data_IF_363412611670
#
_entry.id   IF_363412611670
#
_cell.length_a   1.000
_cell.length_b   1.000
_cell.length_c   1.000
_cell.angle_alpha   90.00
_cell.angle_beta   90.00
_cell.angle_gamma   90.00
#
_symmetry.space_group_name_H-M   'P 1'
#
loop_
_entity.id
_entity.type
_entity.pdbx_description
1 polymer ?
#
# COMPACT_ATOMS: atom_id res chain seq x y z
N UNK A 1 2.05 13.52 -3.53
CA UNK A 1 2.77 12.55 -2.89
C UNK A 1 4.39 13.23 -3.41
N UNK A 2 5.65 12.67 -2.88
CA UNK A 2 6.68 12.98 -3.09
C UNK A 2 7.39 12.55 -4.04
N UNK A 3 8.08 13.12 -4.76
CA UNK A 3 8.39 13.11 -6.30
C UNK A 3 10.50 12.15 -5.63
N UNK A 4 10.55 11.61 -7.07
CA UNK A 4 12.10 11.31 -6.98
C UNK A 4 12.69 12.16 -6.39
N UNK A 5 12.68 13.60 -6.64
CA UNK A 5 13.94 14.80 -6.70
C UNK A 5 13.63 14.98 -5.42
N UNK A 6 12.71 14.88 -4.75
CA UNK A 6 12.41 15.44 -3.36
C UNK A 6 13.12 14.37 -1.80
N UNK A 7 13.08 13.01 -2.62
CA UNK A 7 13.50 11.45 -1.73
C UNK A 7 14.66 11.56 -2.12
N UNK A 8 15.59 11.86 -3.32
CA UNK A 8 17.15 11.54 -3.40
C UNK A 8 17.96 12.54 -2.17
N UNK A 9 17.81 13.15 -2.31
CA UNK A 9 18.81 13.72 -1.02
C UNK A 9 18.93 13.09 0.30
N UNK A 10 17.78 12.11 0.51
CA UNK A 10 17.46 11.60 2.10
C UNK A 10 17.94 10.43 1.69
N UNK A 11 18.85 9.77 0.90
CA UNK A 11 18.62 8.22 0.89
C UNK A 11 20.19 7.27 1.15
N UNK A 12 21.12 8.69 1.09
CA UNK A 12 22.64 8.09 1.41
C UNK A 12 22.75 8.03 2.98
N UNK A 13 22.66 6.44 3.09
CA UNK A 13 22.98 5.66 4.68
C UNK A 13 21.54 5.39 4.72
N UNK A 14 20.21 5.85 4.63
CA UNK A 14 19.00 5.14 4.98
C UNK A 14 19.23 3.86 4.31
N UNK A 15 18.48 2.61 5.03
CA UNK A 15 18.18 1.56 5.13
C UNK A 15 16.51 1.13 4.74
N UNK A 16 15.83 1.97 4.84
CA UNK A 16 14.56 1.88 4.57
C UNK A 16 13.59 3.41 4.39
N UNK A 17 13.37 3.39 3.04
CA UNK A 17 12.07 4.15 2.58
C UNK A 17 10.61 3.73 2.47
N UNK A 18 9.58 4.20 3.47
CA UNK A 18 8.48 4.29 3.63
C UNK A 18 7.71 4.90 2.62
N UNK A 19 6.38 4.09 2.12
CA UNK A 19 5.92 5.03 1.12
C UNK A 19 4.18 4.70 0.95
N UNK A 20 3.06 5.21 1.12
CA UNK A 20 1.53 4.77 1.21
C UNK A 20 1.23 4.85 -0.08
N UNK A 21 0.52 4.31 -0.45
CA UNK A 21 -0.35 4.52 -1.88
C UNK A 21 -1.58 3.54 -1.95
N UNK A 22 -2.36 4.00 -2.46
CA UNK A 22 -3.05 5.01 -2.39
C UNK A 22 -2.66 5.79 -0.45
N UNK A 23 -2.70 7.19 -0.38
CA UNK A 23 -1.88 7.47 0.93
C UNK A 23 -3.51 8.04 2.14
N UNK A 24 -3.29 7.62 2.93
CA UNK A 24 -4.19 8.33 4.24
C UNK A 24 -3.16 9.44 4.79
N UNK A 25 -3.99 10.66 5.10
CA UNK A 25 -5.30 10.50 4.78
C UNK A 25 -5.89 11.51 3.69
N UNK A 26 -4.65 11.56 2.61
CA UNK A 26 -4.85 12.69 1.31
C UNK A 26 -5.79 12.16 0.23
N UNK A 27 -5.97 10.58 0.22
CA UNK A 27 -6.10 9.72 -0.89
C UNK A 27 -5.44 10.40 -2.33
N UNK A 28 -4.48 10.61 -2.15
CA UNK A 28 -3.28 10.68 -3.16
C UNK A 28 -2.48 9.04 -3.58
N UNK A 29 -2.65 8.91 -5.02
CA UNK A 29 -1.73 8.00 -5.20
C UNK A 29 -0.29 8.07 -6.06
N UNK A 30 0.58 7.12 -6.54
CA UNK A 30 1.29 7.96 -7.16
C UNK A 30 1.30 6.97 -8.45
N UNK A 31 1.09 8.02 -9.78
CA UNK A 31 0.78 7.94 -10.99
C UNK A 31 2.00 6.30 -11.68
N UNK A 32 1.83 5.98 -12.54
CA UNK A 32 3.08 5.28 -12.81
C UNK A 32 4.71 5.58 -13.40
N UNK A 33 4.63 6.35 -13.88
CA UNK A 33 5.70 7.00 -14.00
C UNK A 33 6.53 7.84 -12.94
N UNK A 34 6.03 8.31 -11.45
CA UNK A 34 6.24 8.67 -10.79
C UNK A 34 6.62 7.76 -9.12
N UNK A 35 6.05 6.48 -9.98
CA UNK A 35 6.80 5.16 -9.02
C UNK A 35 7.59 4.79 -9.47
N UNK A 36 7.24 4.78 -10.81
CA UNK A 36 8.89 4.55 -11.65
C UNK A 36 10.21 4.92 -11.63
N UNK A 37 10.20 6.43 -11.33
CA UNK A 37 11.06 7.01 -11.02
C UNK A 37 11.97 7.03 -9.48
N UNK A 38 10.80 6.88 -8.72
CA UNK A 38 11.54 6.28 -7.23
C UNK A 38 11.96 4.71 -7.27
N UNK A 39 11.28 3.45 -8.07
CA UNK A 39 11.97 2.60 -8.17
C UNK A 39 13.56 2.25 -9.02
N UNK A 40 13.43 3.71 -10.02
CA UNK A 40 15.26 3.17 -10.22
C UNK A 40 15.89 4.13 -9.61
N UNK A 41 15.63 5.30 -8.84
CA UNK A 41 16.20 5.54 -7.76
C UNK A 41 16.52 4.49 -6.84
N UNK A 42 15.68 3.98 -6.22
CA UNK A 42 15.87 2.78 -4.88
C UNK A 42 16.99 2.03 -5.53
N UNK A 43 16.63 1.54 -7.13
CA UNK A 43 17.72 0.36 -7.80
C UNK A 43 19.18 0.87 -7.82
N UNK A 44 19.05 2.21 -8.08
CA UNK A 44 20.46 3.18 -8.22
C UNK A 44 21.10 3.69 -7.20
N UNK A 45 20.69 3.46 -5.86
CA UNK A 45 21.16 3.47 -4.62
C UNK A 45 21.88 2.19 -4.08
N UNK A 46 21.52 1.36 -4.78
CA UNK A 46 21.53 -0.03 -4.23
C UNK A 46 22.66 -0.69 -4.92
N UNK A 47 22.66 -0.19 -6.12
CA UNK A 47 23.92 -0.13 -7.43
C UNK A 47 24.94 0.16 -6.74
N UNK A 48 24.84 1.14 -6.19
CA UNK A 48 26.18 2.06 -5.89
C UNK A 48 26.57 1.50 -4.26
N UNK A 49 25.86 0.54 -3.54
CA UNK A 49 26.56 0.67 -2.13
C UNK A 49 27.86 -0.71 -2.38
N UNK A 50 28.58 -0.05 -1.77
CA UNK A 50 29.40 -1.40 -1.84
C UNK A 50 28.71 -2.89 -0.74
N UNK A 51 29.45 -4.34 -0.53
CA UNK A 51 29.25 -4.99 0.12
C UNK A 51 28.85 -5.34 1.68
N UNK A 52 29.42 -4.69 2.22
CA UNK A 52 29.46 -4.35 3.54
C UNK A 52 28.54 -2.81 3.94
N UNK A 53 27.52 -2.49 3.04
CA UNK A 53 26.31 -1.18 3.31
C UNK A 53 25.37 -2.06 3.37
N UNK A 54 24.53 -2.01 4.22
CA UNK A 54 22.97 -2.14 4.20
C UNK A 54 22.52 -1.80 2.64
N UNK A 55 21.51 -2.50 2.60
CA UNK A 55 20.46 -2.19 1.63
C UNK A 55 19.50 -1.36 1.80
N UNK A 56 18.91 -0.29 0.86
CA UNK A 56 17.86 0.34 0.78
C UNK A 56 16.82 -0.66 0.48
N UNK A 57 15.64 -0.61 1.35
CA UNK A 57 14.59 -1.04 0.84
C UNK A 57 13.54 -0.18 0.79
N UNK A 58 12.19 -0.57 0.48
CA UNK A 58 11.05 0.28 -0.15
C UNK A 58 10.35 -0.59 0.80
N UNK A 59 9.92 -0.16 2.02
CA UNK A 59 8.11 -0.47 2.26
C UNK A 59 7.19 0.56 2.01
N UNK A 60 6.39 -1.04 0.70
CA UNK A 60 5.35 0.04 0.75
C UNK A 60 3.93 -0.71 1.10
N UNK A 61 3.23 0.62 1.68
CA UNK A 61 2.17 0.08 2.26
C UNK A 61 0.48 0.20 0.96
N UNK A 62 0.09 -0.84 0.80
CA UNK A 62 -0.66 -0.52 0.13
C UNK A 62 -2.53 -0.86 0.64
N UNK A 63 -2.37 -0.95 1.66
CA UNK A 63 -3.51 -1.32 2.39
C UNK A 63 -5.09 -0.81 1.97
N UNK A 64 -4.55 0.05 0.97
CA UNK A 64 -5.70 0.47 0.21
C UNK A 64 -6.12 0.64 -1.35
N UNK A 65 -5.00 -0.57 -2.32
CA UNK A 65 -4.83 -0.17 -3.88
C UNK A 65 -6.35 -0.81 -4.14
N UNK A 66 -7.12 -1.23 -3.41
CA UNK A 66 -8.95 -1.48 -3.73
C UNK A 66 -9.65 -0.73 -4.39
N UNK A 67 -9.37 0.69 -3.34
CA UNK A 67 -9.95 1.56 -3.04
C UNK A 67 -9.93 3.11 -3.99
N UNK A 68 -9.40 2.82 -5.27
CA UNK A 68 -9.36 3.45 -6.46
C UNK A 68 -10.38 3.83 -7.15
N UNK A 69 -11.20 5.23 -7.27
CA UNK A 69 -12.09 5.46 -7.88
C UNK A 69 -11.92 6.26 -9.29
N UNK A 70 -13.22 6.08 -10.48
CA UNK A 70 -12.74 6.77 -11.64
C UNK A 70 -12.03 6.08 -12.26
N UNK A 71 -10.69 7.04 -13.04
CA UNK A 71 -9.90 6.57 -13.98
C UNK A 71 -8.57 6.37 -13.44
N UNK A 72 -8.36 6.55 -11.83
CA UNK A 72 -7.39 6.15 -11.17
C UNK A 72 -6.84 4.26 -10.89
N UNK A 73 -6.23 4.36 -11.30
CA UNK A 73 -5.24 3.15 -11.44
C UNK A 73 -4.14 2.86 -10.04
N UNK A 74 -4.06 1.46 -9.34
CA UNK A 74 -3.35 1.42 -8.47
C UNK A 74 -2.07 0.94 -9.25
N UNK A 75 -0.83 1.21 -8.76
CA UNK A 75 0.39 0.62 -9.46
C UNK A 75 1.56 0.04 -8.19
N UNK A 76 2.10 -0.55 -8.36
CA UNK A 76 2.99 -1.39 -7.21
C UNK A 76 4.57 -1.22 -7.87
N UNK A 77 5.67 -1.66 -7.47
CA UNK A 77 7.16 -1.30 -7.51
C UNK A 77 7.63 -2.70 -8.21
N UNK A 78 6.82 -3.26 -7.75
CA UNK A 78 7.46 -4.71 -8.58
C UNK A 78 6.56 -5.08 -9.71
N UNK A 79 5.29 -4.85 -10.28
CA UNK A 79 4.97 -4.92 -11.44
C UNK A 79 5.30 -3.91 -12.46
N UNK A 80 5.96 -2.74 -11.94
CA UNK A 80 6.42 -1.79 -13.41
C UNK A 80 8.09 -2.21 -12.81
N UNK A 81 8.47 -2.39 -12.03
CA UNK A 81 10.30 -2.90 -11.98
C UNK A 81 10.38 -3.82 -11.31
N UNK A 82 10.30 -5.01 -12.03
CA UNK A 82 10.95 -6.47 -11.70
C UNK A 82 11.76 -6.82 -10.78
N UNK A 83 12.98 -5.69 -10.68
CA UNK A 83 14.11 -5.66 -10.18
C UNK A 83 13.65 -5.16 -8.55
N UNK A 84 12.76 -4.47 -8.92
CA UNK A 84 12.03 -4.26 -7.22
C UNK A 84 11.82 -5.32 -6.37
N UNK A 85 11.32 -6.62 -6.92
CA UNK A 85 11.32 -7.79 -6.10
C UNK A 85 12.12 -7.71 -4.96
N UNK A 86 13.81 -7.86 -5.19
CA UNK A 86 14.56 -7.77 -3.99
C UNK A 86 14.80 -6.88 -2.94
N UNK A 87 13.96 -5.60 -2.92
CA UNK A 87 14.06 -4.35 -2.19
C UNK A 87 12.87 -3.87 -1.56
N UNK A 88 11.65 -4.53 -2.11
CA UNK A 88 10.00 -4.13 -1.82
C UNK A 88 9.53 -5.33 -0.71
N UNK A 89 9.34 -4.35 0.67
CA UNK A 89 8.03 -5.11 1.56
C UNK A 89 7.14 -4.29 0.95
N UNK A 90 5.94 -5.12 0.75
CA UNK A 90 4.28 -4.80 0.43
C UNK A 90 3.80 -5.17 1.99
N UNK A 91 2.91 -4.15 2.73
CA UNK A 91 2.21 -4.32 3.86
C UNK A 91 0.70 -3.79 2.79
N UNK A 92 0.14 -5.43 3.25
CA UNK A 92 -1.54 -5.37 2.83
C UNK A 92 -2.52 -6.25 3.90
N UNK A 93 -3.32 -6.02 4.05
CA UNK A 93 -4.24 -6.85 4.18
C UNK A 93 -5.92 -6.75 4.08
N UNK A 94 -7.06 -7.56 4.78
CA UNK A 94 -8.47 -7.40 4.76
C UNK A 94 -9.43 -6.36 5.03
N UNK A 95 -8.34 -6.03 5.97
CA UNK A 95 -9.03 -4.28 6.56
C UNK A 95 -10.00 -3.21 6.17
N UNK A 96 -9.11 -2.77 4.93
CA UNK A 96 -9.77 -1.87 4.24
C UNK A 96 -10.46 -1.99 3.36
N UNK A 97 -9.86 -3.20 2.22
CA UNK A 97 -10.52 -4.30 0.64
C UNK A 97 -11.80 -4.72 1.17
N UNK A 98 -11.83 -5.18 2.54
CA UNK A 98 -12.75 -5.71 2.56
C UNK A 98 -14.24 -4.95 4.14
N UNK A 99 -13.24 -3.99 4.21
CA UNK A 99 -14.63 -3.20 5.29
C UNK A 99 -14.30 -4.12 6.77
N UNK A 100 -12.61 -5.08 6.96
CA UNK A 100 -13.15 -6.17 7.48
C UNK A 100 -11.79 -5.72 9.24
N UNK A 101 -12.05 -4.14 9.39
CA UNK A 101 -10.98 -3.51 10.46
C UNK A 101 -11.12 -4.51 11.81
N UNK A 102 -11.59 -5.30 12.43
CA UNK A 102 -12.17 -5.79 13.33
C UNK A 102 -11.30 -7.22 13.15
N UNK A 103 -11.15 -7.85 12.38
CA UNK A 103 -10.61 -9.55 11.66
C UNK A 103 -9.57 -9.82 12.00
N UNK A 104 -8.83 -8.15 12.30
CA UNK A 104 -7.09 -8.19 12.26
C UNK A 104 -6.43 -9.03 11.79
N UNK A 105 -6.33 -9.40 10.38
CA UNK A 105 -5.94 -9.98 9.51
C UNK A 105 -5.41 -9.22 8.03
N UNK A 106 -3.88 -9.35 8.25
CA UNK A 106 -2.43 -8.60 7.28
C UNK A 106 -2.01 -9.36 6.90
N UNK A 107 -0.71 -9.57 6.01
CA UNK A 107 0.46 -9.64 5.65
C UNK A 107 1.44 -9.06 5.27
N UNK A 108 2.55 -9.33 5.21
CA UNK A 108 3.69 -8.66 4.71
C UNK A 108 4.03 -9.61 3.46
N UNK A 109 4.77 -9.05 2.32
CA UNK A 109 5.39 -9.59 1.41
C UNK A 109 6.67 -9.40 0.85
N UNK A 110 7.92 -9.94 0.77
CA UNK A 110 9.03 -9.31 0.25
C UNK A 110 9.98 -10.52 0.38
N UNK A 111 11.16 -9.64 -0.13
CA UNK A 111 12.84 -10.96 0.00
C UNK A 111 12.63 -11.67 1.40
N UNK A 112 12.87 -12.82 0.66
CA UNK A 112 12.47 -13.89 1.99
C UNK A 112 13.50 -14.12 3.31
N UNK A 113 14.72 -13.42 3.30
CA UNK A 113 15.18 -13.11 4.84
C UNK A 113 14.66 -11.71 5.53
N UNK A 114 13.96 -11.31 4.55
CA UNK A 114 13.33 -10.32 5.82
C UNK A 114 12.06 -10.72 6.35
N UNK A 115 11.64 -11.56 5.71
CA UNK A 115 9.86 -11.94 5.96
C UNK A 115 10.87 -12.97 7.10
N UNK A 116 11.95 -13.72 6.77
CA UNK A 116 11.97 -14.99 7.81
C UNK A 116 12.64 -13.83 9.02
N UNK A 117 13.03 -12.84 9.16
CA UNK A 117 13.27 -12.20 10.14
C UNK A 117 12.02 -11.19 11.45
N UNK A 118 11.38 -10.93 10.39
CA UNK A 118 10.23 -9.96 11.05
C UNK A 118 9.14 -11.56 11.28
N UNK A 119 9.47 -12.57 11.04
CA UNK A 119 8.87 -14.32 11.22
C UNK A 119 8.78 -14.26 12.63
N UNK A 120 10.52 -13.76 12.89
CA UNK A 120 10.83 -14.12 14.27
C UNK A 120 10.48 -13.40 15.52
N UNK A 121 10.56 -12.31 14.67
CA UNK A 121 10.11 -10.80 16.20
C UNK A 121 8.97 -11.09 16.23
N UNK A 122 7.56 -11.34 15.89
CA UNK A 122 6.45 -11.33 15.58
C UNK A 122 6.19 -12.82 16.81
N UNK A 123 6.64 -14.24 15.95
CA UNK A 123 7.03 -14.78 17.31
C UNK A 123 7.46 -14.67 18.61
N UNK A 124 8.23 -13.37 18.78
CA UNK A 124 9.08 -13.87 20.04
C UNK A 124 8.33 -12.45 21.27
N UNK A 125 7.22 -11.26 20.48
CA UNK A 125 6.46 -10.45 20.90
C UNK A 125 5.03 -10.97 20.95
N UNK A 126 4.72 -11.95 20.51
CA UNK A 126 3.27 -12.78 20.22
C UNK A 126 2.17 -11.81 19.44
N UNK A 127 3.00 -11.22 18.32
CA UNK A 127 2.02 -10.19 17.34
C UNK A 127 1.77 -11.17 16.05
N UNK A 128 0.87 -11.86 16.83
CA UNK A 128 0.30 -12.93 15.74
C UNK A 128 -1.30 -12.02 15.11
N UNK A 129 -1.72 -12.29 13.82
CA UNK A 129 -2.94 -12.45 13.48
C UNK A 129 -4.13 -13.40 14.52
N UNK A 130 -5.08 -13.81 14.53
CA UNK A 130 -5.81 -15.00 15.28
C UNK A 130 -5.75 -15.85 14.07
N UNK A 131 -5.69 -17.50 14.51
CA UNK A 131 -5.79 -18.39 13.78
C UNK A 131 -6.90 -18.58 12.75
N UNK A 132 -8.01 -18.55 13.41
CA UNK A 132 -9.63 -19.14 12.61
C UNK A 132 -9.91 -18.01 12.17
N UNK A 133 -9.72 -16.57 12.09
CA UNK A 133 -9.32 -15.82 11.07
C UNK A 133 -8.14 -15.41 10.24
N UNK A 134 -7.16 -16.27 10.57
CA UNK A 134 -6.01 -16.41 9.38
C UNK A 134 -6.54 -17.12 8.05
N UNK A 135 -7.16 -18.63 8.78
CA UNK A 135 -7.86 -19.47 8.35
C UNK A 135 -8.76 -19.30 7.17
N UNK A 136 -9.51 -18.64 7.61
CA UNK A 136 -11.23 -17.82 7.19
C UNK A 136 -10.93 -17.11 5.85
N UNK A 137 -9.68 -16.15 6.47
CA UNK A 137 -9.45 -15.42 5.68
C UNK A 137 -8.42 -15.80 4.09
N UNK A 138 -7.96 -17.16 4.35
CA UNK A 138 -7.11 -17.46 3.14
C UNK A 138 -8.16 -18.84 2.83
N UNK A 139 -9.23 -19.00 3.17
CA UNK A 139 -10.43 -19.37 2.34
C UNK A 139 -11.54 -18.65 1.16
N UNK A 140 -11.38 -17.45 1.67
CA UNK A 140 -12.33 -16.87 1.10
C UNK A 140 -11.47 -15.85 0.11
N UNK A 141 -10.03 -15.81 0.44
CA UNK A 141 -9.57 -15.44 -0.80
C UNK A 141 -9.22 -15.97 -2.20
N UNK A 142 -9.82 -17.13 -1.84
CA UNK A 142 -9.64 -18.36 -3.35
C UNK A 142 -11.33 -18.04 -3.52
N UNK A 143 -12.07 -17.58 -3.69
CA UNK A 143 -13.23 -16.91 -3.97
C UNK A 143 -13.38 -15.83 -5.46
N UNK A 144 -12.48 -16.18 -5.48
CA UNK A 144 -12.74 -15.18 -7.02
C UNK A 144 -14.03 -14.08 -7.24
N UNK A 145 -14.76 -15.14 -7.81
CA UNK A 145 -15.95 -14.73 -8.46
C UNK A 145 -16.92 -14.11 -7.07
N UNK A 146 -17.04 -14.57 -6.12
CA UNK A 146 -17.50 -13.56 -4.93
C UNK A 146 -16.98 -12.38 -4.63
N UNK A 147 -15.34 -12.48 -4.86
CA UNK A 147 -14.44 -11.02 -4.53
C UNK A 147 -15.06 -10.11 -5.39
N UNK A 148 -15.11 -10.43 -6.71
CA UNK A 148 -15.53 -9.56 -7.79
C UNK A 148 -16.69 -9.12 -7.48
N UNK A 149 -17.67 -9.94 -7.16
CA UNK A 149 -19.25 -9.48 -7.08
C UNK A 149 -18.90 -7.96 -6.09
N UNK A 150 -18.05 -8.86 -4.40
CA UNK A 150 -18.30 -7.96 -3.84
C UNK A 150 -17.54 -6.40 -3.96
N UNK A 151 -16.20 -6.03 -4.70
CA UNK A 151 -15.77 -5.39 -4.66
C UNK A 151 -16.58 -4.24 -5.72
N UNK A 152 -16.97 -4.95 -6.31
CA UNK A 152 -18.49 -3.74 -7.88
C UNK A 152 -18.70 -3.44 -6.84
N UNK A 153 -19.83 -4.12 -5.78
CA UNK A 153 -20.88 -3.34 -4.86
C UNK A 153 -20.63 -2.60 -4.03
N UNK A 154 -19.15 -2.98 -3.09
CA UNK A 154 -18.22 -1.94 -2.39
C UNK A 154 -17.94 -0.69 -2.80
N UNK A 155 -17.13 -0.76 -3.72
CA UNK A 155 -16.70 0.27 -4.75
C UNK A 155 -18.02 1.64 -5.09
N UNK A 156 -19.06 1.10 -5.26
CA UNK A 156 -20.28 1.39 -6.21
C UNK A 156 -20.74 2.40 -4.52
N UNK A 157 -21.22 1.67 -3.56
CA UNK A 157 -21.66 2.35 -2.27
C UNK A 157 -20.76 3.45 -1.76
N UNK A 158 -19.08 2.49 -1.86
CA UNK A 158 -18.56 4.17 -1.32
C UNK A 158 -18.60 5.40 -1.96
N UNK A 159 -18.54 4.91 -3.57
CA UNK A 159 -18.30 5.93 -4.51
C UNK A 159 -19.79 7.19 -4.36
N UNK A 160 -20.73 6.71 -4.27
CA UNK A 160 -22.10 7.18 -3.92
C UNK A 160 -22.24 8.23 -2.89
N UNK A 161 -21.47 7.51 -1.55
CA UNK A 161 -21.35 8.30 -0.79
C UNK A 161 -20.41 9.62 -0.76
N UNK A 162 -19.52 9.19 -0.93
CA UNK A 162 -18.07 10.42 -1.29
C UNK A 162 -18.68 11.25 -2.18
N UNK A 163 -19.60 10.90 -3.39
CA UNK A 163 -20.23 11.78 -4.11
C UNK A 163 -21.23 12.56 -3.56
N UNK A 164 -22.33 12.33 -2.44
CA UNK A 164 -23.10 13.43 -1.60
C UNK A 164 -22.38 14.05 -0.81
N UNK A 165 -21.36 13.54 -0.11
CA UNK A 165 -20.28 14.55 0.65
C UNK A 165 -19.30 15.52 -0.09
N UNK A 166 -18.98 15.21 -1.10
CA UNK A 166 -18.60 16.47 -2.15
C UNK A 166 -19.64 17.08 -2.43
N UNK A 167 -20.81 17.18 -3.36
CA UNK A 167 -21.81 17.82 -3.70
C UNK A 167 -22.78 18.61 -2.22
N UNK A 168 -22.73 18.37 -1.51
CA UNK A 168 -22.99 18.91 0.04
C UNK A 168 -22.28 19.83 0.48
N UNK A 169 -20.73 19.57 0.01
CA UNK A 169 -19.64 20.82 0.22
C UNK A 169 -19.82 21.64 -0.27
N UNK A 170 -19.74 21.23 -2.03
CA UNK A 170 -20.07 22.35 -3.06
C UNK A 170 -21.03 23.06 -2.61
N UNK A 171 -22.07 23.15 -2.34
CA UNK A 171 -23.27 23.56 -1.78
C UNK A 171 -23.20 24.22 -0.59
N UNK A 172 -22.58 23.75 0.37
CA UNK A 172 -22.35 24.74 1.43
C UNK A 172 -21.29 25.88 0.99
N UNK A 173 -19.94 25.68 0.15
CA UNK A 173 -19.45 26.60 -0.85
C UNK A 173 -19.74 27.69 -1.12
N UNK A 174 -21.01 27.24 -2.48
CA UNK A 174 -22.11 28.75 -2.54
C UNK A 174 -22.57 29.33 -1.96
N UNK A 175 -22.61 28.96 -0.54
CA UNK A 175 -23.76 29.93 0.37
C UNK A 175 -22.67 30.43 1.21
N UNK A 176 -21.29 30.58 0.96
CA UNK A 176 -20.09 31.27 1.27
C UNK A 176 -19.76 30.83 2.61
N UNK A 177 -19.89 29.60 3.03
CA UNK A 177 -19.27 28.78 3.92
C UNK A 177 -17.89 28.17 3.46
N UNK A 178 -16.68 28.80 4.15
CA UNK A 178 -15.54 28.25 4.03
C UNK A 178 -15.61 26.85 4.52
N UNK A 179 -15.68 25.85 3.18
CA UNK A 179 -14.92 24.53 2.84
C UNK A 179 -14.06 24.34 1.89
#
# INVERSE_FOLDING_TARGET
MPTAAEIAPHLKGASLLALCSPLNPTGTTFKKEELKAICDLVIAENKGRTADEKKLYLLYDQIYWTLTFGDIEHYNPVSICPEMKEYTIFIDGISKAFAATGVRVGWSMGPAHLIAKMKAINSHVGAWSPMAEQHATAQYLQQDAAIDTYFVHFKQEIAERLNRIFEGFMQLKKEGFPV
#
